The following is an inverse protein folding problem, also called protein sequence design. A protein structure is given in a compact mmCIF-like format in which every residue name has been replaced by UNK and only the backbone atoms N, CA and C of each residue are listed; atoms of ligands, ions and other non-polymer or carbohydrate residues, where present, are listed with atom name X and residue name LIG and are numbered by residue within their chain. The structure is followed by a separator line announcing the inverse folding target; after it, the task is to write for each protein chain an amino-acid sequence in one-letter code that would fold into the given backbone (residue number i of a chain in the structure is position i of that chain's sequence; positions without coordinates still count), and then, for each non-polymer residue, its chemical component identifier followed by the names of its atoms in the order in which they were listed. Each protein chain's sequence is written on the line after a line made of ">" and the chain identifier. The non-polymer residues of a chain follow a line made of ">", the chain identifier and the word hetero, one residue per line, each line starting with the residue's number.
data_IF_059879661655
#
_entry.id   IF_059879661655
#
_cell.length_a   1.000
_cell.length_b   1.000
_cell.length_c   1.000
_cell.angle_alpha   90.00
_cell.angle_beta   90.00
_cell.angle_gamma   90.00
#
_symmetry.space_group_name_H-M   'P 1'
#
loop_
_entity.id
_entity.type
_entity.pdbx_description
1 polymer ?
#
# COMPACT_ATOMS: atom_id res chain seq x y z
N UNK A 1 28.40 67.11 -5.34
CA UNK A 1 27.84 65.75 -5.44
C UNK A 1 26.56 65.12 -5.86
N UNK A 2 25.62 64.57 -6.54
CA UNK A 2 24.51 63.99 -6.52
C UNK A 2 24.25 62.89 -5.52
N UNK A 3 22.89 63.19 -4.76
CA UNK A 3 22.18 61.92 -4.31
C UNK A 3 21.31 61.62 -4.91
N UNK A 4 20.77 60.18 -5.41
CA UNK A 4 19.36 59.84 -6.06
C UNK A 4 18.74 59.49 -4.92
N UNK A 5 17.12 60.02 -5.12
CA UNK A 5 16.10 59.64 -4.43
C UNK A 5 15.90 57.94 -5.44
N UNK A 6 16.05 57.72 -4.25
CA UNK A 6 14.90 56.10 -5.17
C UNK A 6 13.75 55.78 -4.62
N UNK A 7 12.45 56.11 -5.27
CA UNK A 7 11.12 55.79 -5.45
C UNK A 7 11.05 54.42 -4.88
N UNK A 8 10.15 53.77 -3.72
CA UNK A 8 9.82 52.90 -3.04
C UNK A 8 8.10 52.97 -4.06
N UNK A 9 7.83 52.03 -4.64
CA UNK A 9 6.80 51.59 -5.35
C UNK A 9 6.05 51.09 -4.86
N UNK A 10 4.91 50.79 -3.99
CA UNK A 10 4.30 49.53 -3.01
C UNK A 10 3.34 48.97 -3.71
N UNK A 11 3.73 47.75 -4.36
CA UNK A 11 2.98 46.50 -5.05
C UNK A 11 1.58 45.79 -3.78
N UNK A 12 0.80 46.71 -3.77
CA UNK A 12 -0.38 46.29 -3.37
C UNK A 12 -0.45 44.67 -3.45
N UNK A 13 0.01 43.63 -3.19
CA UNK A 13 -0.85 41.81 -3.29
C UNK A 13 -2.65 42.03 -2.93
N UNK A 14 -2.91 42.18 -3.86
CA UNK A 14 -4.38 41.56 -3.37
C UNK A 14 -4.78 39.87 -3.33
N UNK A 15 -4.36 39.75 -1.87
CA UNK A 15 -4.78 38.56 -1.56
C UNK A 15 -6.15 38.07 -1.73
N UNK A 16 -6.25 36.93 -3.10
CA UNK A 16 -7.35 36.32 -3.01
C UNK A 16 -7.99 35.68 -1.89
N UNK A 17 -9.00 35.73 -1.03
CA UNK A 17 -9.54 35.37 -0.22
C UNK A 17 -10.77 34.33 -0.79
N UNK A 18 -10.13 32.93 -1.14
CA UNK A 18 -10.79 31.96 -1.18
C UNK A 18 -11.82 31.59 -0.43
N UNK A 19 -13.20 31.23 -1.19
CA UNK A 19 -14.42 31.03 -0.44
C UNK A 19 -13.96 29.78 -0.11
N UNK A 20 -13.62 29.33 1.16
CA UNK A 20 -13.69 28.51 1.95
C UNK A 20 -15.44 27.87 2.04
N UNK A 21 -15.76 27.36 1.36
CA UNK A 21 -16.94 26.82 1.53
C UNK A 21 -16.90 25.57 2.88
N UNK A 22 -17.28 25.90 3.77
CA UNK A 22 -17.32 25.20 4.71
C UNK A 22 -18.06 23.84 5.04
N UNK A 23 -17.07 22.91 4.46
CA UNK A 23 -17.59 21.48 4.91
C UNK A 23 -16.90 21.68 6.32
N UNK A 24 -18.26 21.18 6.86
CA UNK A 24 -18.45 20.76 8.71
C UNK A 24 -17.77 19.58 8.70
N UNK A 25 -16.33 19.59 8.89
CA UNK A 25 -15.53 18.33 8.74
C UNK A 25 -15.88 18.03 10.47
N UNK A 26 -16.68 16.49 10.49
CA UNK A 26 -17.30 16.35 11.96
C UNK A 26 -16.71 17.07 13.18
N UNK A 27 -17.73 17.22 14.05
CA UNK A 27 -16.39 18.22 15.35
C UNK A 27 -15.53 17.13 16.39
N UNK A 28 -14.40 17.00 15.95
CA UNK A 28 -13.35 15.94 16.43
C UNK A 28 -13.61 15.21 17.53
N UNK A 29 -14.65 15.72 18.95
CA UNK A 29 -15.38 15.19 19.48
C UNK A 29 -16.45 13.83 19.25
N UNK A 30 -17.18 13.58 17.94
CA UNK A 30 -18.10 13.01 17.64
C UNK A 30 -17.92 11.93 18.00
N UNK A 31 -18.21 11.07 18.75
CA UNK A 31 -17.77 9.93 19.80
C UNK A 31 -18.40 8.86 18.15
N UNK A 32 -17.55 7.77 18.44
CA UNK A 32 -17.91 6.75 17.02
C UNK A 32 -18.96 5.63 17.52
N UNK A 33 -20.35 5.99 16.67
CA UNK A 33 -21.40 5.22 16.74
C UNK A 33 -21.39 4.11 16.88
N UNK A 34 -22.69 3.50 18.06
CA UNK A 34 -22.94 2.00 18.62
C UNK A 34 -22.77 1.11 17.71
N UNK A 35 -23.85 1.05 16.44
CA UNK A 35 -23.61 0.46 15.53
C UNK A 35 -22.85 -0.02 14.79
N UNK A 36 -22.89 -1.50 13.99
CA UNK A 36 -21.66 -1.25 13.03
C UNK A 36 -21.86 -0.44 11.65
N UNK A 37 -23.04 -0.75 11.34
CA UNK A 37 -23.46 0.14 9.93
C UNK A 37 -23.07 1.58 10.28
N UNK A 38 -23.68 2.21 11.22
CA UNK A 38 -23.20 3.58 11.86
C UNK A 38 -21.66 3.45 11.69
N UNK A 39 -20.96 2.83 12.00
CA UNK A 39 -19.41 2.67 12.50
C UNK A 39 -18.67 3.10 11.16
N UNK A 40 -19.41 1.72 9.61
CA UNK A 40 -18.48 1.42 8.83
C UNK A 40 -19.05 3.07 7.94
N UNK A 41 -19.82 3.79 8.05
CA UNK A 41 -20.58 4.81 7.20
C UNK A 41 -19.47 5.83 7.69
N UNK A 42 -19.50 5.93 9.10
CA UNK A 42 -18.45 7.00 10.13
C UNK A 42 -16.74 6.81 9.33
N UNK A 43 -16.30 5.92 9.01
CA UNK A 43 -14.79 5.27 9.17
C UNK A 43 -15.00 4.91 7.18
N UNK A 44 -15.41 5.22 6.48
CA UNK A 44 -15.39 5.49 4.86
C UNK A 44 -15.65 6.88 4.78
N UNK A 45 -16.25 8.04 5.74
CA UNK A 45 -16.65 9.26 5.69
C UNK A 45 -15.01 9.64 5.95
N UNK A 46 -14.61 8.94 7.33
CA UNK A 46 -13.40 9.26 7.58
C UNK A 46 -12.31 9.63 6.56
N UNK A 47 -11.56 8.22 5.72
CA UNK A 47 -11.10 8.05 4.86
C UNK A 47 -11.36 9.14 3.66
N UNK A 48 -12.59 9.09 3.02
CA UNK A 48 -12.92 10.12 1.94
C UNK A 48 -12.18 11.28 2.67
N UNK A 49 -12.28 12.24 3.75
CA UNK A 49 -11.94 13.18 4.18
C UNK A 49 -10.34 13.25 4.21
N UNK A 50 -9.65 11.97 4.49
CA UNK A 50 -8.57 12.18 4.47
C UNK A 50 -8.14 12.11 3.04
N UNK A 51 -8.57 11.70 1.72
CA UNK A 51 -8.48 11.62 0.32
C UNK A 51 -8.63 13.04 -0.22
N UNK A 52 -9.71 13.28 0.25
CA UNK A 52 -9.74 15.12 -0.05
C UNK A 52 -9.43 16.45 0.60
N UNK A 53 -8.33 16.12 0.98
CA UNK A 53 -7.35 16.88 2.01
C UNK A 53 -6.30 16.79 1.10
N UNK A 54 -6.16 15.69 0.77
CA UNK A 54 -4.35 15.46 -0.18
C UNK A 54 -4.61 16.63 -0.83
N UNK A 55 -3.89 17.44 -1.16
CA UNK A 55 -3.04 18.64 -1.96
C UNK A 55 -1.81 18.07 -2.76
N UNK A 56 -1.79 18.96 -3.56
CA UNK A 56 0.28 18.27 -4.56
C UNK A 56 0.92 18.49 -3.57
N UNK A 57 1.53 19.17 -2.56
CA UNK A 57 2.32 18.91 -2.09
C UNK A 57 2.22 18.56 -0.22
N UNK A 58 1.46 18.01 0.04
CA UNK A 58 0.60 17.15 0.81
C UNK A 58 1.96 15.77 1.03
N UNK A 59 2.50 15.97 1.83
CA UNK A 59 3.52 14.90 2.19
C UNK A 59 2.63 14.36 3.32
N UNK A 60 1.62 13.15 2.86
CA UNK A 60 0.04 12.82 3.69
C UNK A 60 1.10 11.28 3.49
N UNK A 61 1.35 11.02 5.12
CA UNK A 61 2.45 9.76 5.62
C UNK A 61 0.95 9.12 5.70
N UNK A 62 1.15 7.88 6.18
CA UNK A 62 0.51 6.57 6.34
C UNK A 62 -0.26 6.58 7.87
N UNK A 63 -0.01 7.62 8.94
CA UNK A 63 -0.30 8.55 9.66
C UNK A 63 -1.61 8.39 9.74
N UNK A 64 -2.03 9.22 8.04
CA UNK A 64 -2.97 9.89 8.00
C UNK A 64 -4.29 8.82 6.89
N UNK A 65 -3.50 8.10 6.27
CA UNK A 65 -4.61 7.40 4.95
C UNK A 65 -4.48 5.76 5.85
N UNK A 66 -3.22 5.29 5.88
CA UNK A 66 -3.12 4.20 6.78
C UNK A 66 -3.84 3.38 8.17
N UNK A 67 -4.70 4.72 8.60
CA UNK A 67 -5.77 3.94 9.75
C UNK A 67 -6.64 3.21 8.93
N UNK A 68 -7.15 3.57 8.41
CA UNK A 68 -8.52 3.26 6.90
C UNK A 68 -8.04 2.53 6.15
N UNK A 69 -6.69 1.49 6.07
CA UNK A 69 -6.56 0.54 5.84
C UNK A 69 -5.92 -0.75 6.08
N UNK A 70 -6.68 -1.94 5.66
CA UNK A 70 -6.09 -3.02 6.81
C UNK A 70 -4.81 -3.72 6.66
N UNK A 71 -3.32 -4.47 7.03
CA UNK A 71 -2.89 -4.58 7.29
C UNK A 71 -1.60 -3.65 7.32
N UNK A 72 -1.99 -2.62 7.14
CA UNK A 72 -1.12 -1.04 6.99
C UNK A 72 -0.15 -1.04 8.47
N UNK A 73 0.78 -1.01 8.14
CA UNK A 73 1.72 -0.81 9.66
C UNK A 73 2.59 0.44 9.67
N UNK A 74 2.60 0.85 10.85
CA UNK A 74 3.85 2.36 10.67
C UNK A 74 4.83 1.98 9.96
N UNK A 75 5.71 2.95 9.12
CA UNK A 75 6.76 2.59 8.22
C UNK A 75 6.70 2.34 6.80
N UNK A 76 5.46 2.03 6.42
CA UNK A 76 4.70 1.83 4.92
C UNK A 76 4.93 2.69 4.16
N UNK A 77 6.46 2.83 3.85
CA UNK A 77 7.01 4.22 2.78
C UNK A 77 6.27 3.63 1.51
N UNK A 78 5.00 4.91 -0.26
CA UNK A 78 4.41 4.56 -1.86
C UNK A 78 2.97 6.08 -1.11
N UNK A 79 2.55 5.46 -0.13
CA UNK A 79 1.37 6.20 -0.60
C UNK A 79 2.23 8.11 -0.22
N UNK A 80 2.95 8.36 0.05
CA UNK A 80 3.41 9.50 0.04
C UNK A 80 4.01 9.63 -1.77
N UNK A 81 4.30 8.64 -2.25
CA UNK A 81 4.53 9.23 -4.01
C UNK A 81 2.97 9.41 -4.91
N UNK A 82 2.60 7.71 -4.43
CA UNK A 82 0.86 7.63 -5.08
C UNK A 82 -0.16 9.27 -4.36
N UNK A 83 0.24 9.39 -3.41
CA UNK A 83 -0.59 10.69 -2.87
C UNK A 83 -0.65 11.86 -3.62
N UNK A 84 0.85 12.17 -3.79
CA UNK A 84 1.49 13.45 -4.60
C UNK A 84 0.30 13.37 -6.09
N UNK A 85 0.79 12.01 -6.95
CA UNK A 85 0.03 11.73 -7.89
C UNK A 85 -1.40 11.83 -8.26
N UNK A 86 -2.16 11.31 -7.13
CA UNK A 86 -3.60 11.02 -7.34
C UNK A 86 -4.22 12.80 -6.96
N UNK A 87 -3.27 13.88 -5.70
CA UNK A 87 -3.83 14.54 -5.55
C UNK A 87 -3.28 15.85 -6.84
N UNK A 88 -2.67 15.18 -7.90
CA UNK A 88 -2.19 16.02 -9.18
C UNK A 88 -3.86 15.50 -10.20
N UNK A 89 -3.49 14.36 -10.15
CA UNK A 89 -4.90 13.25 -11.36
C UNK A 89 -5.95 14.24 -10.65
N UNK A 90 -6.84 14.10 -9.60
CA UNK A 90 -7.64 14.56 -9.09
C UNK A 90 -8.03 16.61 -9.58
N UNK A 91 -6.78 17.03 -9.43
CA UNK A 91 -7.37 18.52 -9.42
C UNK A 91 -8.17 18.97 -8.48
N UNK A 92 -9.17 19.34 -9.02
CA UNK A 92 -9.98 19.93 -8.16
C UNK A 92 -11.01 19.41 -7.71
N UNK A 93 -11.28 18.04 -8.10
CA UNK A 93 -12.22 17.33 -7.82
C UNK A 93 -12.22 16.51 -6.10
N UNK A 94 -13.36 15.86 -5.46
CA UNK A 94 -13.59 15.73 -4.86
C UNK A 94 -14.56 14.11 -5.04
N UNK A 95 -14.16 13.58 -4.03
CA UNK A 95 -15.05 11.76 -3.79
C UNK A 95 -15.85 12.19 -2.46
N UNK A 96 -17.17 12.08 -2.77
CA UNK A 96 -18.26 11.92 -1.78
C UNK A 96 -18.95 10.61 -1.59
N UNK A 97 -18.99 9.91 -0.42
CA UNK A 97 -20.08 8.60 -0.14
C UNK A 97 -21.52 9.40 -0.21
N UNK A 98 -22.13 8.88 -1.41
CA UNK A 98 -23.56 8.62 -2.16
C UNK A 98 -24.43 8.17 -1.50
N UNK A 99 -23.96 7.28 -1.66
CA UNK A 99 -24.52 5.65 -0.99
C UNK A 99 -23.67 4.54 -0.26
N UNK A 100 -23.69 3.80 0.53
CA UNK A 100 -23.45 2.33 0.67
C UNK A 100 -24.38 1.41 1.19
N UNK A 101 -24.48 0.16 0.82
CA UNK A 101 -24.91 -0.55 0.80
C UNK A 101 -24.47 -2.28 1.60
N UNK A 102 -25.11 -2.75 3.22
CA UNK A 102 -23.78 -3.96 3.18
C UNK A 102 -25.15 -5.07 2.50
N UNK A 103 -23.53 -5.67 2.24
CA UNK A 103 -24.01 -7.20 1.64
C UNK A 103 -23.68 -8.49 2.67
N UNK A 104 -23.04 -8.23 2.94
CA UNK A 104 -22.69 -9.27 4.36
C UNK A 104 -21.85 -8.58 5.71
N UNK A 105 -22.04 -9.12 6.83
CA UNK A 105 -21.52 -8.97 8.34
C UNK A 105 -21.63 -9.71 8.86
N UNK A 106 -19.99 -10.44 9.49
CA UNK A 106 -20.05 -11.39 10.24
C UNK A 106 -18.40 -11.07 11.00
N UNK A 107 -19.66 -10.74 12.39
CA UNK A 107 -18.12 -10.80 13.44
C UNK A 107 -17.18 -9.03 13.20
N UNK A 108 -15.80 -9.04 12.81
CA UNK A 108 -15.47 -8.36 12.29
C UNK A 108 -14.69 -8.01 10.99
N UNK A 109 -15.64 -8.92 10.13
CA UNK A 109 -15.76 -8.80 8.94
C UNK A 109 -17.13 -8.36 8.18
N UNK A 110 -16.38 -7.31 7.12
CA UNK A 110 -18.08 -6.71 6.50
C UNK A 110 -17.87 -6.69 4.97
N UNK A 111 -18.57 -7.08 4.19
CA UNK A 111 -18.50 -6.74 2.73
C UNK A 111 -19.52 -5.53 2.37
N UNK A 112 -19.02 -4.77 1.64
CA UNK A 112 -20.63 -3.48 1.42
C UNK A 112 -19.89 -3.21 -0.06
N UNK A 113 -21.27 -2.83 -0.25
CA UNK A 113 -21.05 -1.91 -2.31
C UNK A 113 -21.52 -0.72 -1.17
N UNK A 114 -20.14 -0.17 -2.44
CA UNK A 114 -20.28 1.27 -2.14
C UNK A 114 -20.43 2.58 -3.33
N UNK A 115 -21.16 3.62 -3.13
CA UNK A 115 -21.25 4.74 -4.66
C UNK A 115 -20.75 6.05 -4.01
N UNK A 116 -19.60 6.17 -4.85
CA UNK A 116 -18.91 7.34 -4.34
C UNK A 116 -19.50 8.40 -5.69
N UNK A 117 -19.34 9.50 -5.47
CA UNK A 117 -19.10 10.36 -6.56
C UNK A 117 -18.16 11.29 -6.66
N UNK A 118 -17.47 11.33 -7.91
CA UNK A 118 -16.32 12.22 -8.38
C UNK A 118 -17.20 13.87 -8.59
N UNK A 119 -16.85 14.18 -7.69
CA UNK A 119 -17.79 16.24 -7.90
C UNK A 119 -16.70 17.10 -8.54
N UNK A 120 -16.65 17.61 -9.59
CA UNK A 120 -15.52 18.54 -10.07
C UNK A 120 -15.88 19.71 -9.67
N UNK A 121 -14.73 20.60 -9.32
CA UNK A 121 -15.03 22.18 -8.98
C UNK A 121 -15.24 22.74 -10.31
N UNK A 122 -16.63 22.71 -10.53
CA UNK A 122 -16.69 23.92 -11.74
C UNK A 122 -15.99 25.05 -11.61
N UNK A 123 -14.65 25.72 -11.93
CA UNK A 123 -14.59 27.10 -11.80
C UNK A 123 -15.71 28.25 -11.79
N UNK A 124 -15.49 29.65 -11.17
CA UNK A 124 -16.53 31.00 -10.80
C UNK A 124 -17.15 30.81 -12.27
N UNK A 125 -17.81 30.45 -12.87
CA UNK A 125 -18.77 30.79 -14.49
C UNK A 125 -18.92 31.92 -14.02
N UNK A 126 -18.28 32.93 -14.42
CA UNK A 126 -18.51 34.25 -14.24
C UNK A 126 -19.22 34.53 -15.79
N UNK A 127 -20.79 34.46 -15.15
CA UNK A 127 -22.13 35.10 -16.14
C UNK A 127 -21.95 37.26 -15.57
N UNK A 128 -21.01 37.27 -16.53
CA UNK A 128 -21.53 38.66 -16.22
C UNK A 128 -23.14 39.25 -16.74
N UNK A 129 -23.41 40.37 -15.94
CA UNK A 129 -24.53 41.51 -16.28
C UNK A 129 -25.76 40.40 -15.29
N UNK A 130 -25.59 39.41 -14.50
CA UNK A 130 -26.59 38.95 -13.55
C UNK A 130 -26.35 38.51 -12.21
N UNK A 131 -26.78 39.64 -11.02
CA UNK A 131 -27.03 39.33 -10.09
C UNK A 131 -27.09 38.35 -9.19
N UNK A 132 -27.78 37.00 -10.12
CA UNK A 132 -28.48 36.11 -9.06
C UNK A 132 -27.63 34.83 -9.43
N UNK A 133 -26.96 34.65 -7.87
CA UNK A 133 -26.32 33.36 -7.81
C UNK A 133 -26.95 31.95 -8.10
N UNK A 134 -27.57 31.80 -8.93
CA UNK A 134 -27.99 29.82 -8.83
C UNK A 134 -27.14 28.99 -8.38
N UNK A 135 -27.60 28.39 -7.78
CA UNK A 135 -26.44 26.97 -7.31
C UNK A 135 -26.07 25.99 -8.47
N UNK A 136 -24.78 26.42 -8.06
CA UNK A 136 -24.00 25.70 -8.93
C UNK A 136 -24.25 24.21 -9.22
N UNK A 137 -24.68 23.83 -10.08
CA UNK A 137 -24.74 22.31 -10.53
C UNK A 137 -23.52 21.27 -10.27
N UNK A 138 -23.76 20.85 -9.23
CA UNK A 138 -22.07 19.89 -9.10
C UNK A 138 -22.10 18.64 -10.43
N UNK A 139 -21.21 19.23 -11.36
CA UNK A 139 -21.19 18.52 -12.41
C UNK A 139 -20.26 16.78 -11.51
N UNK A 140 -20.72 15.38 -12.10
CA UNK A 140 -19.45 15.33 -11.71
C UNK A 140 -19.80 13.61 -11.92
N UNK A 141 -19.69 12.26 -11.53
CA UNK A 141 -20.22 11.19 -11.93
C UNK A 141 -19.86 9.65 -10.75
N UNK A 142 -20.75 8.80 -10.97
CA UNK A 142 -20.64 7.73 -9.76
C UNK A 142 -19.92 6.49 -10.03
N UNK A 143 -19.36 6.22 -8.89
CA UNK A 143 -18.52 5.09 -9.08
C UNK A 143 -19.20 4.15 -7.98
N UNK A 144 -19.39 2.80 -8.24
CA UNK A 144 -19.82 1.55 -7.31
C UNK A 144 -18.40 0.40 -7.09
N UNK A 145 -18.08 0.53 -5.72
CA UNK A 145 -17.28 -0.34 -5.79
C UNK A 145 -17.38 -1.24 -4.27
N UNK A 146 -17.20 -2.43 -4.94
CA UNK A 146 -17.32 -3.83 -3.45
C UNK A 146 -16.11 -3.76 -2.58
N UNK A 147 -16.30 -3.51 -1.54
CA UNK A 147 -15.00 -3.50 -0.49
C UNK A 147 -15.69 -4.63 0.13
N UNK A 148 -14.36 -5.28 0.87
CA UNK A 148 -14.10 -5.94 2.36
C UNK A 148 -13.91 -4.61 3.08
N UNK A 149 -14.46 -4.74 4.16
CA UNK A 149 -13.90 -4.24 5.45
C UNK A 149 -13.49 -5.04 6.65
N UNK A 150 -12.54 -4.75 7.46
CA UNK A 150 -12.20 -5.38 8.31
C UNK A 150 -12.33 -4.54 9.72
N UNK A 151 -12.88 -4.78 10.65
CA UNK A 151 -12.95 -3.83 11.82
C UNK A 151 -11.75 -4.31 12.69
N UNK A 152 -10.82 -3.81 12.86
CA UNK A 152 -9.49 -4.42 13.72
C UNK A 152 -8.72 -2.36 14.21
N UNK A 153 -7.82 -2.61 15.24
CA UNK A 153 -7.01 -1.81 15.59
C UNK A 153 -5.95 -0.99 14.87
N UNK A 154 -6.24 -0.13 15.14
CA UNK A 154 -4.37 0.79 14.27
C UNK A 154 -3.47 0.85 15.13
N UNK A 155 -2.70 -0.08 14.30
CA UNK A 155 -1.21 -0.72 14.75
C UNK A 155 -0.58 0.76 15.84
N UNK A 156 -0.68 1.78 15.05
CA UNK A 156 -0.25 2.97 16.03
C UNK A 156 -1.24 3.84 17.31
N UNK A 157 -2.35 3.41 16.94
CA UNK A 157 -3.22 4.25 18.07
C UNK A 157 -4.34 2.87 18.69
N UNK A 158 -3.35 1.91 19.47
CA UNK A 158 -3.87 0.39 20.22
C UNK A 158 -5.36 1.14 20.62
N UNK A 159 -6.11 2.08 21.15
CA UNK A 159 -7.49 2.36 21.60
C UNK A 159 -8.41 2.82 20.79
N UNK A 160 -8.12 2.82 19.37
CA UNK A 160 -9.03 3.19 18.21
C UNK A 160 -8.90 2.30 16.84
N UNK A 161 -10.15 1.29 17.29
CA UNK A 161 -10.67 0.75 16.16
C UNK A 161 -11.24 1.00 15.00
N UNK A 162 -11.02 0.58 13.73
CA UNK A 162 -11.68 1.37 12.44
C UNK A 162 -12.31 -0.03 11.96
N UNK A 163 -13.06 0.44 10.86
CA UNK A 163 -13.36 -0.59 10.00
C UNK A 163 -12.30 -0.14 8.51
N UNK A 164 -11.02 -1.14 8.53
CA UNK A 164 -10.57 -0.31 7.33
C UNK A 164 -10.61 -1.38 6.14
N UNK A 165 -10.76 -0.62 5.09
CA UNK A 165 -10.43 -0.96 3.71
C UNK A 165 -9.29 -2.62 3.58
N UNK A 166 -9.58 -3.63 3.59
CA UNK A 166 -8.70 -4.33 3.06
C UNK A 166 -8.30 -4.40 1.60
N UNK A 167 -6.92 -4.15 1.32
CA UNK A 167 -6.65 -4.21 -0.04
C UNK A 167 -6.56 -5.60 -0.84
N UNK A 168 -7.48 -5.07 -2.10
CA UNK A 168 -7.66 -6.32 -3.46
C UNK A 168 -6.48 -6.94 -3.67
N UNK A 169 -6.28 -7.58 -4.47
CA UNK A 169 -5.23 -8.13 -5.69
C UNK A 169 -4.74 -7.23 -6.77
N UNK A 170 -3.48 -7.23 -7.05
CA UNK A 170 -3.41 -5.84 -7.99
C UNK A 170 -4.48 -6.71 -9.51
N UNK A 171 -4.60 -7.95 -9.76
CA UNK A 171 -5.74 -8.07 -10.80
C UNK A 171 -7.06 -7.44 -10.86
N UNK A 172 -7.45 -7.32 -9.51
CA UNK A 172 -8.90 -6.78 -9.25
C UNK A 172 -8.91 -5.12 -9.08
N UNK A 173 -7.48 -4.85 -8.75
CA UNK A 173 -7.13 -3.58 -8.96
C UNK A 173 -6.91 -2.87 -10.53
N UNK A 174 -6.42 -3.50 -11.19
CA UNK A 174 -5.90 -3.06 -12.50
C UNK A 174 -6.70 -2.95 -13.12
N UNK A 175 -8.36 -3.18 -13.20
CA UNK A 175 -9.64 -3.52 -14.10
C UNK A 175 -10.51 -1.90 -13.43
N UNK A 176 -10.13 -1.83 -12.38
CA UNK A 176 -10.97 -0.09 -11.93
C UNK A 176 -10.62 0.91 -12.20
N UNK A 177 -11.37 1.99 -12.25
CA UNK A 177 -10.99 3.54 -12.31
C UNK A 177 -10.03 3.56 -11.21
N UNK A 178 -9.33 4.78 -11.83
CA UNK A 178 -7.76 5.38 -10.63
C UNK A 178 -8.85 6.27 -9.69
N UNK A 179 -9.93 6.33 -9.63
CA UNK A 179 -10.92 7.26 -8.37
C UNK A 179 -11.52 6.13 -7.81
N UNK A 180 -11.60 4.45 -8.27
CA UNK A 180 -12.58 3.43 -7.22
C UNK A 180 -11.68 3.91 -5.95
N UNK A 181 -12.47 3.05 -4.72
CA UNK A 181 -11.98 3.30 -3.70
C UNK A 181 -10.69 1.54 -3.79
N UNK A 182 -11.49 0.84 -4.26
CA UNK A 182 -10.88 -0.33 -4.35
C UNK A 182 -9.53 0.10 -5.42
N UNK A 183 -9.22 0.46 -6.39
CA UNK A 183 -8.01 1.19 -7.05
C UNK A 183 -7.26 1.93 -5.56
N UNK A 184 -7.84 2.84 -5.08
CA UNK A 184 -7.37 3.92 -4.02
C UNK A 184 -6.42 3.23 -3.01
N UNK A 185 -7.91 2.04 -2.34
CA UNK A 185 -7.22 1.51 -1.46
C UNK A 185 -5.57 0.45 -1.37
N UNK A 186 -5.49 -0.35 -3.05
CA UNK A 186 -4.39 -0.95 -3.39
C UNK A 186 -3.20 -0.48 -3.55
N UNK A 187 -3.44 1.11 -4.04
CA UNK A 187 -1.79 1.36 -4.02
C UNK A 187 -1.60 2.47 -2.93
N UNK A 188 -2.83 3.01 -2.31
CA UNK A 188 -2.24 3.52 -1.07
C UNK A 188 -1.54 2.46 0.03
N UNK A 189 -2.07 1.18 0.22
CA UNK A 189 -1.85 -0.09 0.53
C UNK A 189 -0.21 -0.63 -0.64
N UNK A 190 0.13 -0.54 -1.12
CA UNK A 190 1.47 -0.13 -1.84
C UNK A 190 2.55 0.80 -1.16
N UNK A 191 3.93 -0.36 -0.79
CA UNK A 191 4.84 0.81 -0.49
C UNK A 191 5.45 1.49 -1.26
N UNK A 192 5.91 3.21 -0.53
CA UNK A 192 7.25 4.31 -1.00
C UNK A 192 8.74 4.01 -1.27
N UNK A 193 9.51 5.19 -1.98
CA UNK A 193 11.11 5.24 -1.60
C UNK A 193 11.56 4.42 -1.97
N UNK A 194 10.96 3.53 -3.27
CA UNK A 194 11.50 2.55 -4.42
C UNK A 194 10.69 2.21 -5.20
N UNK A 195 11.38 2.08 -6.47
CA UNK A 195 9.68 1.38 -7.13
C UNK A 195 9.76 -0.02 -7.26
N UNK A 196 8.70 -0.49 -7.45
CA UNK A 196 8.67 -2.19 -7.32
C UNK A 196 9.53 -2.57 -7.96
N UNK A 197 10.36 -2.37 -8.94
CA UNK A 197 11.08 -2.76 -9.69
C UNK A 197 12.49 -2.79 -9.04
N UNK A 198 13.20 -1.85 -8.77
CA UNK A 198 14.16 -1.69 -7.89
C UNK A 198 14.05 -2.48 -6.01
N UNK A 199 12.99 -2.30 -5.60
CA UNK A 199 12.71 -3.43 -4.33
C UNK A 199 12.96 -4.77 -4.83
N UNK A 200 12.60 -5.16 -6.07
CA UNK A 200 12.54 -6.13 -6.53
C UNK A 200 14.58 -6.81 -6.66
N UNK A 201 14.91 -6.07 -7.44
CA UNK A 201 16.37 -5.95 -7.84
C UNK A 201 17.59 -6.03 -6.32
N UNK A 202 16.73 -5.46 -5.31
CA UNK A 202 17.64 -5.11 -3.66
C UNK A 202 17.10 -6.47 -3.60
N UNK A 203 15.92 -7.21 -3.21
CA UNK A 203 15.35 -8.31 -2.52
C UNK A 203 15.64 -9.57 -3.28
N UNK A 204 16.37 -9.96 -4.84
CA UNK A 204 16.98 -10.22 -5.62
C UNK A 204 18.15 -10.27 -5.42
N UNK A 205 19.28 -9.14 -5.29
CA UNK A 205 20.44 -9.05 -4.74
C UNK A 205 21.05 -10.00 -3.42
N UNK A 206 19.48 -9.66 -2.16
CA UNK A 206 19.85 -9.89 -1.06
C UNK A 206 19.39 -12.11 -1.02
N UNK A 207 18.54 -12.39 -1.91
CA UNK A 207 18.55 -13.60 -2.12
C UNK A 207 19.22 -14.51 -2.84
N UNK A 208 20.04 -14.10 -3.69
CA UNK A 208 21.43 -14.19 -4.32
C UNK A 208 22.45 -14.58 -3.46
N UNK A 209 22.83 -13.82 -2.37
CA UNK A 209 23.89 -14.10 -1.42
C UNK A 209 23.58 -14.62 0.09
N UNK A 210 21.77 -15.12 -0.09
CA UNK A 210 21.59 -15.83 0.71
C UNK A 210 21.90 -17.35 -0.02
N UNK A 211 21.54 -17.35 -0.79
CA UNK A 211 21.14 -18.56 -1.63
C UNK A 211 23.25 -18.93 -1.45
N UNK A 212 23.44 -18.00 -2.36
CA UNK A 212 25.41 -18.89 -2.76
C UNK A 212 25.63 -18.60 -0.95
N UNK A 213 25.23 -18.32 0.55
CA UNK A 213 25.95 -18.49 1.33
C UNK A 213 25.20 -19.87 1.93
N UNK A 214 24.09 -20.02 1.33
CA UNK A 214 23.24 -21.59 1.41
C UNK A 214 24.10 -22.90 0.90
N UNK A 215 24.54 -22.20 -0.54
CA UNK A 215 25.71 -23.37 -1.41
C UNK A 215 26.73 -23.66 -0.38
N UNK A 216 27.07 -22.66 -0.55
CA UNK A 216 28.81 -22.69 0.48
C UNK A 216 28.30 -23.78 1.90
N UNK A 217 27.77 -23.37 2.57
CA UNK A 217 27.28 -24.22 3.52
C UNK A 217 26.98 -25.71 3.14
N UNK A 218 26.22 -26.18 2.49
CA UNK A 218 26.16 -27.37 1.75
C UNK A 218 26.90 -27.88 1.39
N UNK A 219 28.10 -26.91 0.98
CA UNK A 219 29.48 -27.75 0.35
C UNK A 219 30.47 -28.54 1.31
N UNK A 220 30.50 -27.45 2.44
CA UNK A 220 31.43 -27.51 3.23
C UNK A 220 30.53 -28.77 4.82
N UNK A 221 28.95 -29.09 4.25
CA UNK A 221 28.34 -29.97 4.87
C UNK A 221 27.85 -31.22 3.94
N UNK A 222 28.89 -31.91 3.76
CA UNK A 222 28.56 -33.22 2.89
C UNK A 222 27.54 -33.31 1.29
N UNK A 223 27.31 -31.94 0.87
CA UNK A 223 25.87 -31.53 -0.20
C UNK A 223 24.83 -31.88 0.95
N UNK A 224 24.75 -31.73 1.99
CA UNK A 224 23.49 -31.64 2.98
C UNK A 224 22.74 -30.40 3.04
N UNK A 225 21.67 -30.04 3.50
CA UNK A 225 20.83 -28.52 4.07
C UNK A 225 20.88 -29.30 5.50
N UNK A 226 21.99 -28.76 6.62
CA UNK A 226 21.61 -29.44 7.81
C UNK A 226 20.88 -27.77 8.74
N UNK A 227 20.62 -27.50 8.00
CA UNK A 227 19.38 -26.18 8.98
C UNK A 227 17.92 -26.33 8.31
N UNK A 228 17.07 -25.45 9.39
CA UNK A 228 15.82 -25.39 9.70
C UNK A 228 15.80 -24.10 9.48
N UNK A 229 14.32 -23.19 8.92
CA UNK A 229 13.82 -21.93 8.89
C UNK A 229 13.96 -21.03 10.07
N UNK A 230 14.38 -21.62 11.49
CA UNK A 230 13.90 -21.19 12.69
C UNK A 230 15.90 -20.95 13.15
N UNK A 231 16.92 -21.51 12.50
CA UNK A 231 17.98 -21.40 12.44
C UNK A 231 19.20 -21.01 11.33
N UNK A 232 18.23 -21.08 9.94
CA UNK A 232 19.60 -20.87 9.10
C UNK A 232 20.12 -19.71 8.79
N UNK A 233 19.90 -18.35 9.73
CA UNK A 233 20.13 -17.17 9.96
C UNK A 233 21.79 -17.44 10.64
N UNK A 234 21.50 -18.25 11.68
CA UNK A 234 23.09 -18.40 12.06
C UNK A 234 23.77 -19.40 11.65
N UNK A 235 23.12 -20.53 11.08
CA UNK A 235 24.15 -20.85 10.06
C UNK A 235 24.65 -20.67 9.06
N UNK A 236 23.86 -19.62 8.56
CA UNK A 236 24.42 -18.88 7.15
C UNK A 236 25.68 -17.85 7.23
N UNK A 237 25.17 -17.24 8.21
CA UNK A 237 26.40 -16.39 8.90
C UNK A 237 27.81 -16.19 8.76
N UNK A 238 28.50 -17.60 8.64
CA UNK A 238 29.41 -17.52 8.52
C UNK A 238 29.97 -17.05 7.46
N UNK A 239 29.08 -17.36 6.04
CA UNK A 239 29.09 -17.38 4.10
C UNK A 239 28.50 -15.69 4.58
N UNK A 240 27.46 -15.39 5.10
CA UNK A 240 27.11 -14.21 4.61
C UNK A 240 27.54 -12.88 5.54
N UNK A 241 27.68 -11.87 4.83
CA UNK A 241 28.74 -10.56 5.44
C UNK A 241 27.93 -9.64 6.10
N UNK A 242 26.62 -10.02 6.45
CA UNK A 242 25.47 -9.16 6.88
C UNK A 242 23.84 -9.98 6.70
N UNK A 243 23.75 -9.45 8.38
CA UNK A 243 22.38 -10.13 8.63
C UNK A 243 21.22 -9.46 7.85
N UNK A 244 21.81 -8.12 7.50
CA UNK A 244 20.57 -7.45 6.51
C UNK A 244 20.26 -7.98 5.22
N UNK A 245 21.03 -9.13 4.94
CA UNK A 245 21.07 -9.76 3.29
C UNK A 245 19.58 -10.98 3.36
N UNK A 246 19.40 -11.37 5.08
CA UNK A 246 18.30 -12.27 5.35
C UNK A 246 17.19 -11.65 5.65
N UNK A 247 17.40 -10.17 5.85
CA UNK A 247 16.32 -9.26 5.82
C UNK A 247 15.44 -8.75 4.44
N UNK A 248 14.08 -8.81 4.15
CA UNK A 248 13.06 -8.68 3.61
C UNK A 248 13.18 -6.89 3.27
N UNK A 249 13.46 -6.35 1.89
CA UNK A 249 13.55 -4.64 1.52
C UNK A 249 11.78 -3.73 2.41
N UNK A 250 12.35 -2.90 3.26
CA UNK A 250 11.45 -1.83 3.71
C UNK A 250 10.66 -3.15 4.41
N UNK A 251 11.10 -4.20 5.30
CA UNK A 251 10.31 -4.72 6.70
C UNK A 251 11.40 -4.99 7.97
N UNK A 252 10.57 -5.31 8.79
CA UNK A 252 11.75 -5.83 9.52
C UNK A 252 11.63 -7.74 9.67
N UNK A 253 11.20 -8.34 8.83
CA UNK A 253 10.68 -9.71 8.55
C UNK A 253 12.01 -10.20 7.92
N UNK A 254 12.38 -11.74 8.24
CA UNK A 254 13.52 -12.26 7.33
C UNK A 254 12.98 -13.02 6.40
N UNK A 255 13.64 -12.93 4.99
CA UNK A 255 13.25 -14.34 4.16
C UNK A 255 12.95 -15.83 4.56
N UNK A 256 12.05 -16.49 4.20
CA UNK A 256 11.94 -17.83 4.84
C UNK A 256 12.39 -18.84 4.17
N UNK A 257 12.87 -20.09 4.84
CA UNK A 257 13.56 -21.41 4.16
C UNK A 257 12.50 -22.13 4.16
N UNK A 258 12.70 -23.21 2.86
CA UNK A 258 11.66 -23.83 2.46
C UNK A 258 12.02 -25.42 3.62
N UNK A 259 11.43 -25.21 4.69
CA UNK A 259 11.90 -26.45 5.62
C UNK A 259 11.60 -28.20 5.47
N UNK A 260 11.17 -28.35 3.91
CA UNK A 260 10.98 -29.62 3.10
C UNK A 260 12.48 -30.02 2.35
N UNK A 261 12.95 -28.81 2.45
CA UNK A 261 14.79 -29.30 2.16
C UNK A 261 15.87 -29.36 3.37
N UNK A 262 15.34 -29.44 4.29
CA UNK A 262 15.77 -29.98 5.47
C UNK A 262 16.31 -31.34 5.65
N UNK A 263 17.65 -31.77 5.83
CA UNK A 263 18.48 -33.18 6.04
C UNK A 263 18.18 -33.48 4.22
N UNK A 264 18.46 -32.77 3.52
CA UNK A 264 18.36 -33.49 2.18
C UNK A 264 19.28 -33.20 1.21
N UNK A 265 20.17 -34.30 0.70
CA UNK A 265 21.23 -33.77 0.15
C UNK A 265 20.68 -33.37 -1.58
N UNK A 266 21.47 -32.31 -1.75
CA UNK A 266 20.92 -31.76 -3.02
C UNK A 266 21.44 -32.10 -4.34
N UNK A 267 22.23 -33.66 -4.62
CA UNK A 267 22.20 -34.44 -5.26
C UNK A 267 20.83 -35.28 -5.49
N UNK A 268 20.02 -35.55 -4.54
CA UNK A 268 19.23 -36.15 -4.89
C UNK A 268 17.55 -35.13 -4.59
N UNK A 269 17.70 -33.80 -5.15
CA UNK A 269 16.60 -32.93 -5.68
C UNK A 269 16.61 -33.11 -7.20
N UNK A 270 15.03 -33.66 -7.61
CA UNK A 270 15.13 -34.06 -9.42
C UNK A 270 15.01 -32.82 -9.71
N UNK A 271 14.86 -31.52 -9.47
CA UNK A 271 14.49 -30.80 -10.36
C UNK A 271 14.99 -29.34 -9.41
N UNK A 272 16.32 -29.38 -8.94
CA UNK A 272 16.55 -28.05 -8.34
C UNK A 272 16.59 -26.62 -8.45
N UNK A 273 16.59 -26.29 -10.32
CA UNK A 273 15.76 -25.50 -10.66
C UNK A 273 14.04 -24.73 -10.19
N UNK A 274 13.19 -26.22 -10.38
CA UNK A 274 11.96 -25.79 -9.97
C UNK A 274 11.84 -26.18 -8.13
N UNK A 275 12.98 -26.24 -7.62
CA UNK A 275 12.30 -26.65 -6.05
C UNK A 275 12.96 -25.19 -5.07
N UNK A 276 11.52 -24.59 -4.77
CA UNK A 276 11.72 -23.46 -4.17
C UNK A 276 13.16 -23.54 -2.61
N UNK A 277 14.32 -22.87 -2.54
CA UNK A 277 15.06 -22.89 -1.51
C UNK A 277 14.54 -21.88 -0.17
N UNK A 278 14.18 -20.86 -0.51
CA UNK A 278 13.43 -19.55 -0.14
C UNK A 278 13.01 -18.40 -0.58
N UNK A 279 12.07 -18.13 -0.01
CA UNK A 279 11.09 -17.21 -0.13
C UNK A 279 10.57 -16.01 0.19
N UNK A 280 9.95 -14.93 -0.39
CA UNK A 280 8.96 -14.03 1.00
C UNK A 280 7.85 -14.76 1.28
N UNK A 281 7.30 -14.86 2.25
CA UNK A 281 5.93 -15.36 2.41
C UNK A 281 6.10 -16.26 3.45
N UNK A 282 5.17 -16.88 4.51
CA UNK A 282 5.18 -18.12 5.47
C UNK A 282 4.15 -19.21 4.96
N UNK A 283 4.63 -20.29 5.40
CA UNK A 283 3.56 -21.59 5.49
C UNK A 283 3.76 -22.07 3.79
N UNK A 284 4.72 -22.06 2.89
CA UNK A 284 4.75 -22.06 1.55
C UNK A 284 3.64 -21.07 0.93
N UNK A 285 3.30 -19.94 1.23
CA UNK A 285 3.00 -18.90 0.50
C UNK A 285 2.86 -17.78 0.02
N UNK A 286 3.67 -17.59 -0.86
CA UNK A 286 4.56 -16.05 -1.43
C UNK A 286 3.81 -15.37 -1.34
N UNK A 287 4.94 -13.82 -1.19
CA UNK A 287 3.92 -12.60 -0.61
C UNK A 287 4.47 -11.70 -2.43
N UNK A 288 3.42 -11.47 -2.96
CA UNK A 288 3.23 -10.57 -4.35
C UNK A 288 3.33 -9.25 -4.28
N UNK A 289 4.52 -8.94 -3.44
CA UNK A 289 4.51 -7.05 -3.62
C UNK A 289 5.70 -6.78 -4.52
N UNK A 290 5.87 -7.13 -5.78
CA UNK A 290 6.35 -6.47 -6.41
C UNK A 290 6.06 -6.30 -7.68
N UNK A 291 4.63 -5.15 -7.40
CA UNK A 291 4.31 -5.02 -9.05
C UNK A 291 3.01 -6.46 -9.08
N UNK A 292 2.79 -7.04 -8.42
CA UNK A 292 1.74 -8.22 -8.55
C UNK A 292 2.84 -9.50 -8.37
N UNK A 293 4.29 -9.32 -8.08
CA UNK A 293 4.87 -10.69 -8.30
C UNK A 293 5.95 -10.64 -6.84
N UNK A 294 5.93 -12.03 -6.67
CA UNK A 294 7.07 -12.38 -5.33
C UNK A 294 8.36 -12.61 -5.94
N UNK A 295 9.77 -12.22 -5.47
CA UNK A 295 10.56 -12.90 -5.43
C UNK A 295 10.97 -14.10 -4.64
N UNK A 296 11.56 -15.07 -5.44
CA UNK A 296 11.78 -16.40 -5.29
C UNK A 296 13.28 -16.81 -5.81
N UNK A 297 13.78 -17.86 -4.45
CA UNK A 297 15.44 -18.26 -5.02
C UNK A 297 14.76 -19.86 -4.57
N UNK A 298 16.40 -20.54 -5.24
CA UNK A 298 15.53 -22.04 -6.24
C UNK A 298 17.05 -22.67 -5.56
N UNK A 299 16.67 -24.16 -5.14
CA UNK A 299 17.89 -24.65 -4.73
C UNK A 299 19.02 -25.08 -5.87
N UNK A 300 19.20 -24.49 -6.84
CA UNK A 300 20.31 -24.62 -7.54
C UNK A 300 20.67 -23.21 -7.53
N UNK A 301 21.02 -22.57 -6.66
CA UNK A 301 20.70 -21.03 -5.96
C UNK A 301 20.20 -19.53 -7.15
N UNK A 302 19.46 -19.80 -8.11
CA UNK A 302 19.07 -18.83 -8.60
C UNK A 302 17.64 -18.23 -8.05
N UNK A 303 17.72 -16.52 -8.62
CA UNK A 303 16.43 -16.01 -7.84
C UNK A 303 15.80 -15.24 -8.94
N UNK A 304 14.27 -15.62 -9.47
CA UNK A 304 13.30 -15.14 -10.28
C UNK A 304 12.61 -14.46 -9.51
N UNK A 305 11.63 -13.94 -9.85
CA UNK A 305 10.78 -12.66 -10.06
C UNK A 305 9.36 -12.97 -10.82
N UNK A 306 8.28 -14.21 -9.56
CA UNK A 306 7.19 -14.65 -10.47
C UNK A 306 6.06 -14.20 -9.88
N UNK A 307 5.16 -14.04 -10.93
CA UNK A 307 3.67 -14.17 -10.37
C UNK A 307 2.88 -15.14 -10.21
N UNK A 308 1.43 -14.70 -9.74
CA UNK A 308 0.79 -16.20 -8.92
C UNK A 308 0.67 -17.51 -10.02
N UNK A 309 0.54 -16.82 -11.33
CA UNK A 309 0.41 -18.53 -11.58
C UNK A 309 1.43 -18.97 -12.41
N UNK A 310 2.53 -18.22 -12.24
CA UNK A 310 3.96 -19.08 -12.30
C UNK A 310 4.27 -19.68 -10.93
N UNK A 311 3.70 -19.16 -9.67
CA UNK A 311 4.06 -19.39 -8.17
C UNK A 311 3.40 -20.74 -7.59
N UNK A 312 2.45 -20.91 -8.58
CA UNK A 312 1.40 -22.04 -8.49
C UNK A 312 2.26 -23.55 -9.11
N UNK A 313 3.28 -23.19 -10.10
CA UNK A 313 4.07 -23.99 -10.52
C UNK A 313 5.21 -24.35 -10.31
N UNK A 314 5.71 -24.12 -9.07
CA UNK A 314 7.08 -24.35 -8.40
C UNK A 314 6.98 -25.44 -7.22
N UNK A 315 8.05 -26.66 -7.22
CA UNK A 315 8.31 -27.40 -5.95
C UNK A 315 8.48 -26.84 -4.74
N UNK A 316 7.44 -27.16 -3.53
CA UNK A 316 7.70 -26.69 -2.49
C UNK A 316 8.64 -28.01 -2.05
N UNK A 317 8.27 -29.22 -2.22
CA UNK A 317 9.56 -30.46 -2.05
C UNK A 317 10.25 -31.01 -3.56
N UNK A 318 11.25 -31.55 -2.68
CA UNK A 318 11.75 -32.73 -3.62
C UNK A 318 11.22 -33.80 -3.79
#
# INVERSE_FOLDING_TARGET
>A
MKRLALSLALLCSTTHLAWAQEVELPARNNARPAQPEQQIEFDLKGFLNVLNSLGPESNATNQEIGPYLSGARIGYFGASEWTREFAKSRDTSRLRLEKFEIEKLEGDLAVVNVTTKVVHKNGPRRTDDTDQTEPQKEVGYELTDKLTLKLEAVPWDKGKQLWRIVPVTFKEANHTSSFSLTNIAYFAAQRPGTSAQIRASIAMQRLKQACLGALQFVQDYDLVFLFQNDFYVDALSPYVKSETVFTIPGTRNRFTFNDNLSEKMINNIPAPAETVLFYEGENQKPVFRYDGKAVIAFADGHVGLLDPDQADEVRWKP
#
